data_IF_695259953215
#
_entry.id   IF_695259953215
#
_cell.length_a   1.000
_cell.length_b   1.000
_cell.length_c   1.000
_cell.angle_alpha   90.00
_cell.angle_beta   90.00
_cell.angle_gamma   90.00
#
_symmetry.space_group_name_H-M   'P 1'
#
loop_
_entity.id
_entity.type
_entity.pdbx_description
1 polymer ?
#
# COMPACT_ATOMS: atom_id res chain seq x y z
N UNK A 1 6.51 4.51 15.74
CA UNK A 1 6.14 5.18 14.11
C UNK A 1 5.27 6.27 14.12
N UNK A 2 5.04 7.51 13.34
CA UNK A 2 3.98 8.63 13.45
C UNK A 2 2.79 7.26 12.23
N UNK A 3 1.68 7.05 12.77
CA UNK A 3 0.39 6.37 12.20
C UNK A 3 -0.14 7.49 10.72
N UNK A 4 0.06 9.17 11.33
CA UNK A 4 -0.27 10.17 10.52
C UNK A 4 0.30 10.11 8.93
N UNK A 5 1.72 9.86 8.78
CA UNK A 5 2.77 9.99 8.16
C UNK A 5 2.24 9.86 6.66
N UNK A 6 2.45 10.71 5.64
CA UNK A 6 2.17 10.67 4.30
C UNK A 6 2.78 10.08 3.63
N UNK A 7 3.23 9.25 2.96
CA UNK A 7 3.98 8.50 2.23
C UNK A 7 3.39 8.99 0.41
N UNK A 8 4.88 8.84 -0.42
CA UNK A 8 4.56 8.61 -1.81
C UNK A 8 4.58 7.69 -1.73
N UNK A 9 4.40 6.53 -3.20
CA UNK A 9 4.23 6.05 -3.75
C UNK A 9 5.85 5.36 -3.91
N UNK A 10 6.85 5.79 -3.82
CA UNK A 10 8.58 5.91 -4.07
C UNK A 10 9.01 5.30 -2.49
N UNK A 11 8.06 5.88 -1.32
CA UNK A 11 8.52 5.41 -0.39
C UNK A 11 8.03 3.85 0.54
N UNK A 12 6.53 3.92 -0.28
CA UNK A 12 5.68 2.52 -0.02
C UNK A 12 6.67 1.56 -0.87
N UNK A 13 7.26 1.73 -1.94
CA UNK A 13 8.12 0.84 -2.45
C UNK A 13 9.25 0.48 -2.12
N UNK A 14 10.23 1.25 -1.75
CA UNK A 14 10.99 1.03 -0.64
C UNK A 14 11.15 0.36 0.73
N UNK A 15 10.07 0.89 1.39
CA UNK A 15 9.75 -0.31 2.28
C UNK A 15 9.58 -1.47 2.06
N UNK A 16 8.39 -1.74 1.10
CA UNK A 16 7.72 -2.95 1.11
C UNK A 16 8.72 -3.87 0.25
N UNK A 17 10.20 -3.25 -0.18
CA UNK A 17 11.39 -3.90 -0.97
C UNK A 17 10.57 -4.74 -2.47
N UNK A 18 9.50 -3.43 -3.44
CA UNK A 18 9.07 -3.52 -4.50
C UNK A 18 9.03 -2.54 -4.88
N UNK A 19 8.71 -2.68 -6.63
CA UNK A 19 8.97 -1.66 -7.85
C UNK A 19 7.63 -0.43 -7.30
N UNK A 20 7.91 0.86 -7.75
CA UNK A 20 6.42 1.64 -7.78
C UNK A 20 5.23 1.29 -8.78
N UNK A 21 5.58 0.68 -9.53
CA UNK A 21 4.66 -0.07 -10.66
C UNK A 21 3.81 -0.84 -9.80
N UNK A 22 3.93 -2.04 -8.92
CA UNK A 22 3.83 -2.60 -8.60
C UNK A 22 3.05 -1.99 -7.44
N UNK A 23 3.12 -0.88 -6.11
CA UNK A 23 2.41 0.42 -5.97
C UNK A 23 1.41 0.54 -6.27
N UNK A 24 1.34 1.15 -7.41
CA UNK A 24 0.21 1.29 -8.49
C UNK A 24 -0.53 0.62 -9.12
N UNK A 25 -0.09 -0.68 -9.36
CA UNK A 25 -0.94 -2.17 -8.97
C UNK A 25 -1.94 -1.73 -7.71
N UNK A 26 -1.08 -2.15 -6.70
CA UNK A 26 -1.88 -1.71 -5.13
C UNK A 26 -2.77 -0.90 -5.13
N UNK A 27 -2.65 0.12 -5.78
CA UNK A 27 -3.83 1.56 -5.84
C UNK A 27 -4.67 0.99 -6.41
N UNK A 28 -4.65 0.59 -7.50
CA UNK A 28 -5.57 0.08 -8.82
C UNK A 28 -6.44 -1.37 -8.18
N UNK A 29 -5.91 -2.13 -7.18
CA UNK A 29 -6.11 -2.96 -6.41
C UNK A 29 -7.25 -2.62 -5.08
N UNK A 30 -6.96 -1.29 -4.92
CA UNK A 30 -7.71 -0.47 -3.67
C UNK A 30 -7.22 -0.14 -2.73
N UNK A 31 -5.61 -0.25 -2.63
CA UNK A 31 -5.15 0.37 -1.78
C UNK A 31 -5.39 1.85 -1.67
N UNK A 32 -5.72 2.10 0.08
CA UNK A 32 -6.16 3.54 0.53
C UNK A 32 -5.18 4.10 -0.61
N UNK A 33 -5.81 5.75 -0.59
CA UNK A 33 -4.98 6.72 -1.62
C UNK A 33 -5.58 7.49 -1.14
N UNK A 34 -4.74 9.04 -0.96
CA UNK A 34 -5.29 10.33 -1.41
C UNK A 34 -4.82 11.34 -2.43
N UNK A 35 -5.63 11.48 -3.24
CA UNK A 35 -5.11 11.96 -4.66
C UNK A 35 -5.38 13.24 -4.66
N UNK A 36 -3.88 13.96 -4.31
CA UNK A 36 -4.19 15.47 -4.86
C UNK A 36 -4.41 16.18 -6.28
N UNK A 37 -3.46 15.60 -7.01
CA UNK A 37 -3.70 15.81 -8.67
C UNK A 37 -3.80 14.50 -9.21
N UNK A 38 -3.79 14.42 -10.52
CA UNK A 38 -3.11 12.82 -11.50
C UNK A 38 -2.13 12.56 -11.71
N UNK A 39 -1.24 12.95 -10.76
CA UNK A 39 0.23 13.23 -10.56
C UNK A 39 0.42 12.77 -9.14
N UNK A 40 -0.13 13.17 -8.27
CA UNK A 40 0.68 13.68 -6.74
C UNK A 40 -0.86 12.95 -5.84
N UNK A 41 0.02 11.71 -6.01
CA UNK A 41 -0.87 10.67 -4.58
C UNK A 41 0.05 10.38 -3.44
N UNK A 42 -0.99 10.59 -2.33
CA UNK A 42 -0.31 10.37 -0.94
C UNK A 42 -1.05 8.99 -0.53
N UNK A 43 -0.13 8.32 0.38
CA UNK A 43 -0.72 6.97 0.86
C UNK A 43 -0.51 7.03 2.35
N UNK A 44 -1.66 6.91 3.39
CA UNK A 44 -1.04 7.35 4.75
C UNK A 44 -0.45 5.96 5.22
N UNK A 45 0.58 6.05 6.21
CA UNK A 45 1.45 4.76 6.47
C UNK A 45 0.42 3.93 7.00
N UNK A 46 -0.87 4.19 8.05
CA UNK A 46 -1.56 3.41 8.50
C UNK A 46 -2.59 2.56 7.51
N UNK A 47 -2.91 3.46 6.44
CA UNK A 47 -3.65 2.31 5.41
C UNK A 47 -3.10 1.46 4.54
N UNK A 48 -1.58 1.81 4.65
CA UNK A 48 -0.70 1.07 4.09
C UNK A 48 -0.59 -0.47 5.14
N UNK A 49 -0.11 -0.47 6.28
CA UNK A 49 0.19 -1.32 7.06
C UNK A 49 -1.19 -2.29 7.23
N UNK A 50 -2.04 -1.56 7.26
CA UNK A 50 -3.43 -2.01 7.35
C UNK A 50 -4.26 -3.10 6.26
N UNK A 51 -3.94 -2.42 5.04
CA UNK A 51 -4.21 -3.13 3.43
C UNK A 51 -2.97 -3.96 3.78
N UNK A 52 -1.78 -3.96 4.23
CA UNK A 52 -0.48 -4.82 4.30
C UNK A 52 -1.22 -6.24 4.81
N UNK A 53 -1.48 -5.79 6.34
CA UNK A 53 -2.03 -6.82 7.03
C UNK A 53 -3.38 -8.46 6.45
N UNK A 54 -4.24 -7.49 5.79
CA UNK A 54 -5.22 -8.29 4.71
C UNK A 54 -5.14 -8.66 3.63
N UNK A 55 -3.44 -8.65 2.88
CA UNK A 55 -2.52 -8.93 1.80
C UNK A 55 -2.03 -10.38 3.02
N UNK A 56 -1.39 -10.38 3.64
CA UNK A 56 -0.91 -11.46 4.29
C UNK A 56 -1.89 -12.59 4.84
N UNK A 57 -3.30 -12.47 5.51
CA UNK A 57 -4.64 -12.98 5.69
C UNK A 57 -5.05 -13.66 4.13
N UNK A 58 -4.64 -12.81 3.24
CA UNK A 58 -5.14 -13.70 1.90
C UNK A 58 -4.33 -14.88 1.68
N UNK A 59 -2.98 -14.63 1.58
CA UNK A 59 -1.82 -15.85 1.82
C UNK A 59 -2.19 -17.09 2.43
N UNK A 60 -2.68 -17.04 4.00
CA UNK A 60 -3.35 -18.11 4.70
C UNK A 60 -4.52 -18.73 4.16
N UNK A 61 -5.37 -17.93 3.69
CA UNK A 61 -6.61 -18.86 3.45
C UNK A 61 -6.33 -20.24 2.06
N UNK A 62 -5.21 -19.33 1.01
CA UNK A 62 -4.93 -20.36 -0.28
C UNK A 62 -4.36 -21.85 0.23
N UNK A 63 -3.91 -21.70 1.91
CA UNK A 63 -3.28 -22.87 1.92
C UNK A 63 -4.08 -23.60 3.03
N UNK A 64 -4.72 -24.06 2.88
CA UNK A 64 -6.15 -24.68 3.08
C UNK A 64 -7.31 -25.40 2.47
N UNK A 65 -6.69 -25.27 1.59
CA UNK A 65 -7.54 -26.20 0.42
C UNK A 65 -6.99 -27.18 -0.27
#
# INVERSE_FOLDING_TARGET
MDRTQQMTAGEVALEANVSTRTVYRWIDRGLPCTKYSSRLIRIKRSDFDDWKKGLSNVSKMSAEN
#
